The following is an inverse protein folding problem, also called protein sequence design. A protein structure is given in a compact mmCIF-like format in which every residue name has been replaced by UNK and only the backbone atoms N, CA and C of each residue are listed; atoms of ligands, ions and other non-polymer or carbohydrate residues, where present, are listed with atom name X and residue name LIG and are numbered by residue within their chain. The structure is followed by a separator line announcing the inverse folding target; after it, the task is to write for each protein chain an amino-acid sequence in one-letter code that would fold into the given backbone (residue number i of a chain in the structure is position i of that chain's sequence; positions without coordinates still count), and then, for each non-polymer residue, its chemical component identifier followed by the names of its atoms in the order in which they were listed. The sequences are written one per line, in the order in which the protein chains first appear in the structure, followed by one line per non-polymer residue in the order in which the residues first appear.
data_IF_523486974626
#
_entry.id   IF_523486974626
#
_cell.length_a   1.000
_cell.length_b   1.000
_cell.length_c   1.000
_cell.angle_alpha   90.00
_cell.angle_beta   90.00
_cell.angle_gamma   90.00
#
_symmetry.space_group_name_H-M   'P 1'
#
loop_
_entity.id
_entity.type
_entity.pdbx_description
1 polymer ?
#
# COMPACT_ATOMS: atom_id res chain seq x y z
N UNK A 1 -13.85 -24.86 60.58
CA UNK A 1 -13.02 -25.83 60.42
C UNK A 1 -13.64 -26.54 59.42
N UNK A 2 -13.76 -26.12 58.51
CA UNK A 2 -13.90 -27.00 57.08
C UNK A 2 -12.85 -26.58 55.68
N UNK A 3 -11.55 -27.47 55.99
CA UNK A 3 -11.20 -27.28 55.05
C UNK A 3 -11.42 -28.87 54.20
N UNK A 4 -10.91 -28.29 52.57
CA UNK A 4 -10.77 -29.30 51.47
C UNK A 4 -11.88 -28.83 50.23
N UNK A 5 -11.35 -28.56 49.07
CA UNK A 5 -9.74 -29.38 48.16
C UNK A 5 -9.51 -28.31 46.92
N UNK A 6 -8.47 -28.39 46.71
CA UNK A 6 -8.31 -27.75 45.43
C UNK A 6 -8.01 -28.63 44.37
N UNK A 7 -8.70 -28.87 43.43
CA UNK A 7 -8.45 -30.17 42.22
C UNK A 7 -7.88 -29.02 41.03
N UNK A 8 -6.85 -28.94 40.82
CA UNK A 8 -5.90 -28.57 39.52
C UNK A 8 -6.01 -29.89 38.87
N UNK A 9 -6.64 -29.76 37.33
CA UNK A 9 -5.99 -30.53 35.95
C UNK A 9 -5.40 -30.33 35.43
N UNK A 10 -3.76 -30.80 35.84
CA UNK A 10 -2.66 -30.81 34.49
C UNK A 10 -2.96 -31.61 33.02
N UNK A 11 -3.46 -30.68 32.14
CA UNK A 11 -3.45 -31.58 30.65
C UNK A 11 -2.31 -31.69 30.14
N UNK A 12 -1.59 -32.50 30.20
CA UNK A 12 -0.07 -32.53 29.59
C UNK A 12 -0.34 -32.54 27.76
N UNK A 13 0.05 -32.00 27.28
CA UNK A 13 -0.26 -31.51 25.16
C UNK A 13 1.10 -32.23 25.21
N UNK A 14 1.12 -33.62 24.28
CA UNK A 14 2.20 -34.23 23.70
C UNK A 14 2.23 -33.30 22.32
N UNK A 15 3.42 -32.74 21.97
CA UNK A 15 3.66 -32.39 20.51
C UNK A 15 4.70 -33.53 20.43
N UNK A 16 4.24 -34.09 19.18
CA UNK A 16 5.96 -35.36 18.06
C UNK A 16 5.40 -33.97 17.12
N UNK A 17 7.10 -33.74 17.11
CA UNK A 17 7.95 -33.30 15.99
C UNK A 17 8.00 -34.00 15.03
N UNK A 18 8.01 -34.48 13.85
CA UNK A 18 8.42 -35.31 12.51
C UNK A 18 9.41 -34.12 11.79
N UNK A 19 10.44 -34.17 11.59
CA UNK A 19 11.32 -33.20 10.58
C UNK A 19 11.65 -34.45 9.41
N UNK A 20 11.43 -34.16 8.88
CA UNK A 20 11.79 -34.97 7.33
C UNK A 20 12.95 -33.94 6.51
N UNK A 21 14.44 -34.45 6.80
CA UNK A 21 15.24 -33.50 5.85
C UNK A 21 15.63 -34.72 4.21
N UNK A 22 15.34 -33.44 3.61
CA UNK A 22 15.16 -33.74 1.98
C UNK A 22 17.18 -33.62 0.99
N UNK A 23 17.82 -34.41 1.14
CA UNK A 23 19.19 -33.93 0.67
C UNK A 23 18.92 -33.20 -1.03
N UNK A 24 19.47 -31.53 -1.36
CA UNK A 24 19.61 -31.19 -2.24
C UNK A 24 20.72 -31.30 -3.30
N UNK A 25 20.62 -32.23 -4.19
CA UNK A 25 22.10 -32.16 -4.69
C UNK A 25 22.33 -30.98 -5.95
N UNK A 26 23.08 -30.36 -5.45
CA UNK A 26 23.67 -29.13 -6.77
C UNK A 26 24.94 -29.91 -7.56
N UNK A 27 24.54 -29.79 -8.98
CA UNK A 27 25.37 -30.44 -10.11
C UNK A 27 25.78 -28.90 -10.45
N UNK A 28 26.98 -28.65 -10.46
CA UNK A 28 28.13 -28.16 -11.10
C UNK A 28 28.21 -28.78 -12.44
N UNK A 29 28.48 -27.88 -13.58
CA UNK A 29 29.26 -28.12 -14.63
C UNK A 29 29.14 -26.44 -15.66
N UNK A 30 30.12 -25.82 -15.62
CA UNK A 30 30.82 -25.01 -16.59
C UNK A 30 31.43 -25.84 -17.66
N UNK A 31 31.27 -25.42 -19.27
CA UNK A 31 32.67 -25.16 -19.89
C UNK A 31 32.93 -24.28 -20.19
N UNK A 32 34.14 -23.22 -20.30
CA UNK A 32 34.65 -22.90 -21.73
C UNK A 32 35.23 -23.63 -22.89
N UNK A 33 34.43 -22.36 -23.38
CA UNK A 33 35.51 -22.59 -24.96
C UNK A 33 35.47 -21.47 -26.21
N UNK A 34 36.47 -21.12 -26.14
CA UNK A 34 36.93 -19.98 -27.25
C UNK A 34 36.30 -19.33 -28.54
N UNK A 35 36.62 -18.25 -28.57
CA UNK A 35 36.05 -17.61 -30.19
C UNK A 35 36.64 -17.93 -31.66
N UNK A 36 36.29 -18.08 -32.55
CA UNK A 36 36.83 -17.24 -33.42
C UNK A 36 36.02 -15.86 -33.96
N UNK A 37 37.06 -14.54 -34.26
CA UNK A 37 36.39 -13.62 -35.31
C UNK A 37 36.34 -13.84 -36.85
N UNK A 38 35.21 -13.75 -37.20
CA UNK A 38 35.15 -12.94 -38.70
C UNK A 38 34.13 -11.93 -39.15
N UNK A 39 34.74 -11.03 -39.97
CA UNK A 39 34.27 -10.15 -40.16
C UNK A 39 33.65 -9.88 -41.29
N UNK A 40 32.62 -9.17 -42.10
CA UNK A 40 31.98 -8.90 -42.83
C UNK A 40 30.77 -8.03 -42.96
N UNK A 41 30.33 -6.70 -43.47
CA UNK A 41 28.87 -6.29 -43.17
C UNK A 41 27.40 -6.76 -43.95
N UNK A 42 26.92 -6.21 -43.24
CA UNK A 42 25.12 -6.43 -43.97
C UNK A 42 24.74 -4.84 -43.66
N UNK A 43 24.34 -4.00 -44.75
CA UNK A 43 23.59 -3.00 -45.01
C UNK A 43 21.93 -3.40 -44.78
N UNK A 44 21.12 -2.59 -43.78
CA UNK A 44 19.71 -2.21 -44.57
C UNK A 44 18.92 -3.17 -43.59
N UNK A 45 18.77 -2.00 -42.52
CA UNK A 45 16.95 -2.24 -41.60
C UNK A 45 16.45 -1.39 -41.84
N UNK A 46 14.94 -0.87 -41.92
CA UNK A 46 14.18 0.24 -42.23
C UNK A 46 13.81 0.45 -40.60
N UNK A 47 14.38 2.30 -40.66
CA UNK A 47 13.46 2.67 -39.55
C UNK A 47 12.54 3.04 -39.59
N UNK A 48 11.93 2.55 -38.79
CA UNK A 48 10.14 2.61 -38.41
C UNK A 48 10.47 3.62 -37.53
N UNK A 49 9.94 4.71 -38.10
CA UNK A 49 9.68 6.98 -36.87
C UNK A 49 8.90 5.95 -36.96
N UNK A 50 8.39 5.72 -35.83
CA UNK A 50 7.34 6.13 -34.22
C UNK A 50 7.88 7.27 -33.98
N UNK A 51 6.87 8.19 -33.32
CA UNK A 51 7.47 9.80 -33.08
C UNK A 51 7.77 9.36 -31.67
N UNK A 52 9.41 9.57 -31.68
CA UNK A 52 10.09 9.52 -30.08
C UNK A 52 9.78 10.96 -30.03
N UNK A 53 8.57 10.39 -28.57
CA UNK A 53 8.27 11.46 -27.68
C UNK A 53 9.73 12.38 -27.32
N UNK A 54 10.03 13.44 -27.22
CA UNK A 54 11.37 13.85 -26.63
C UNK A 54 11.48 13.82 -25.29
N UNK A 55 12.62 13.39 -24.77
CA UNK A 55 12.56 12.87 -23.22
C UNK A 55 12.52 14.40 -22.19
N UNK A 56 12.19 15.24 -22.73
CA UNK A 56 11.38 16.94 -22.88
C UNK A 56 9.74 16.77 -22.08
N UNK A 57 9.09 16.11 -23.02
CA UNK A 57 7.90 15.53 -23.44
C UNK A 57 7.34 14.95 -21.72
N UNK A 58 8.28 14.37 -21.39
CA UNK A 58 8.66 12.83 -20.45
C UNK A 58 8.79 13.58 -19.35
N UNK A 59 10.21 14.32 -19.15
CA UNK A 59 9.99 14.98 -17.87
C UNK A 59 9.04 16.16 -17.52
N UNK A 60 8.56 17.07 -18.56
CA UNK A 60 7.03 17.40 -18.14
C UNK A 60 6.17 17.20 -17.52
N UNK A 61 6.14 15.49 -17.54
CA UNK A 61 4.55 14.77 -17.14
C UNK A 61 4.62 14.95 -15.47
N UNK A 62 5.56 15.14 -14.96
CA UNK A 62 5.41 14.41 -13.77
C UNK A 62 6.12 15.20 -12.84
N UNK A 63 6.44 16.70 -12.50
CA UNK A 63 7.01 17.14 -11.18
C UNK A 63 5.15 17.45 -10.39
N UNK A 64 5.04 16.55 -9.25
CA UNK A 64 3.76 16.96 -8.74
C UNK A 64 3.83 18.07 -8.11
N UNK A 65 2.73 19.01 -7.89
CA UNK A 65 2.79 20.28 -7.11
C UNK A 65 2.75 20.02 -5.95
N UNK A 66 4.16 20.97 -4.84
CA UNK A 66 4.37 21.27 -3.60
C UNK A 66 3.11 21.52 -2.64
N UNK A 67 3.04 20.18 -2.54
CA UNK A 67 1.58 21.04 -1.12
C UNK A 67 2.53 20.78 0.29
N UNK A 68 2.40 22.20 0.60
CA UNK A 68 3.07 22.50 2.20
C UNK A 68 2.15 22.26 3.13
N UNK A 69 0.69 21.72 2.87
CA UNK A 69 0.01 21.91 4.30
C UNK A 69 0.23 20.11 4.38
N UNK A 70 0.25 19.31 5.01
CA UNK A 70 1.10 17.70 6.02
C UNK A 70 -0.42 17.46 5.71
N UNK A 71 -1.65 18.07 6.43
CA UNK A 71 -3.17 17.95 5.97
C UNK A 71 -4.26 18.35 5.26
N UNK A 72 -3.51 18.62 3.87
CA UNK A 72 -4.25 18.50 2.62
C UNK A 72 -5.10 18.09 2.34
N UNK A 73 -4.50 16.69 2.38
CA UNK A 73 -5.38 15.64 2.30
C UNK A 73 -6.94 15.31 2.81
N UNK A 74 -6.39 16.15 4.70
CA UNK A 74 -7.14 15.13 5.83
C UNK A 74 -9.12 15.60 5.62
N UNK A 75 -9.45 14.68 5.69
CA UNK A 75 -11.57 14.53 6.01
C UNK A 75 -11.46 15.31 7.47
N UNK A 76 -10.79 15.39 8.16
CA UNK A 76 -10.60 15.19 9.28
C UNK A 76 -9.30 16.00 10.52
N UNK A 77 -9.69 17.96 10.07
CA UNK A 77 -8.23 18.68 10.38
C UNK A 77 -8.22 18.61 12.03
N UNK A 78 -8.77 18.03 12.45
CA UNK A 78 -8.18 18.44 14.19
C UNK A 78 -7.04 17.19 14.46
N UNK A 79 -6.37 16.83 13.61
CA UNK A 79 -5.04 15.97 14.09
C UNK A 79 -4.04 16.77 14.12
N UNK A 80 -3.33 16.05 15.32
CA UNK A 80 -2.30 17.32 15.62
C UNK A 80 -0.97 16.58 14.98
N UNK A 81 -0.30 16.93 14.23
CA UNK A 81 0.56 16.60 13.15
C UNK A 81 1.99 16.87 14.12
N UNK A 82 1.95 17.42 15.64
CA UNK A 82 3.38 17.47 16.33
C UNK A 82 3.25 15.96 16.99
N UNK A 83 2.19 15.32 17.12
CA UNK A 83 1.91 14.53 18.17
C UNK A 83 2.05 12.91 16.90
N UNK A 84 2.98 13.33 16.32
CA UNK A 84 2.89 12.18 14.97
C UNK A 84 4.38 11.55 15.52
N UNK A 85 4.54 10.23 15.55
CA UNK A 85 5.78 9.16 15.53
C UNK A 85 6.38 8.27 15.35
N UNK A 86 7.12 8.12 14.53
CA UNK A 86 8.55 9.14 14.80
C UNK A 86 8.35 10.02 14.16
N UNK A 87 9.38 10.99 13.39
CA UNK A 87 9.62 11.85 12.62
C UNK A 87 8.80 11.38 11.54
N UNK A 88 7.98 11.93 10.73
CA UNK A 88 7.38 11.39 9.45
C UNK A 88 8.42 11.71 8.21
N UNK A 89 8.61 10.82 7.09
CA UNK A 89 8.54 11.26 5.97
C UNK A 89 7.52 10.85 5.47
N UNK A 90 7.25 12.21 4.60
CA UNK A 90 6.02 13.02 3.79
C UNK A 90 6.53 12.16 2.56
N UNK A 91 5.42 11.73 1.71
CA UNK A 91 5.33 11.63 0.64
C UNK A 91 5.21 12.95 -0.40
N UNK A 92 6.19 12.75 -1.25
CA UNK A 92 6.26 14.15 -2.09
C UNK A 92 5.77 13.25 -3.59
N UNK A 93 5.36 11.99 -3.87
CA UNK A 93 5.12 12.11 -5.47
C UNK A 93 3.20 12.04 -5.28
N UNK A 94 3.02 11.92 -6.45
CA UNK A 94 1.42 12.01 -6.71
C UNK A 94 1.12 10.56 -7.26
N UNK A 95 1.47 9.49 -7.32
CA UNK A 95 1.94 8.21 -7.84
C UNK A 95 0.08 7.78 -7.15
N UNK A 96 -0.82 7.18 -8.26
CA UNK A 96 -2.56 7.28 -7.58
C UNK A 96 -2.09 5.91 -6.18
N UNK A 97 -2.50 6.00 -5.10
CA UNK A 97 -2.86 5.45 -4.39
C UNK A 97 -4.21 4.40 -4.04
N UNK A 98 -4.07 3.55 -3.41
CA UNK A 98 -5.11 2.67 -3.72
C UNK A 98 -5.30 2.20 -1.71
N UNK A 99 -6.85 1.85 -1.45
CA UNK A 99 -7.73 1.62 -0.08
C UNK A 99 -8.29 0.27 -0.33
N UNK A 100 -8.35 -0.75 0.03
CA UNK A 100 -8.69 -1.95 0.25
C UNK A 100 -10.00 -1.37 1.37
N UNK A 101 -11.37 -1.32 1.19
CA UNK A 101 -12.45 -1.03 2.39
C UNK A 101 -13.17 -1.68 1.97
N UNK A 102 -14.08 -1.93 3.46
CA UNK A 102 -15.56 -3.02 3.31
C UNK A 102 -16.91 -1.60 3.33
N UNK A 103 -16.33 -0.70 3.61
CA UNK A 103 -17.47 0.43 3.62
C UNK A 103 -18.31 0.87 2.25
N UNK A 104 -19.46 0.99 1.60
CA UNK A 104 -19.53 0.96 0.08
C UNK A 104 -19.82 2.17 -0.34
N UNK A 105 -19.72 2.41 -1.69
CA UNK A 105 -18.76 4.34 -2.35
C UNK A 105 -20.05 5.04 -1.73
N UNK A 106 -21.76 4.69 -1.85
CA UNK A 106 -22.62 5.75 -1.34
C UNK A 106 -21.98 6.81 0.25
N UNK A 107 -21.20 5.73 1.16
CA UNK A 107 -20.93 6.26 2.31
C UNK A 107 -19.54 6.80 2.20
N UNK A 108 -18.75 6.62 1.24
CA UNK A 108 -17.11 6.73 1.25
C UNK A 108 -17.22 8.02 -0.04
N UNK A 109 -18.20 7.90 -0.61
CA UNK A 109 -18.24 9.49 -1.88
C UNK A 109 -18.68 10.85 -1.12
N UNK A 110 -19.71 10.31 -0.27
CA UNK A 110 -20.65 11.42 0.45
C UNK A 110 -19.50 11.99 1.58
N UNK A 111 -18.87 10.93 2.31
CA UNK A 111 -17.62 11.39 3.97
C UNK A 111 -16.09 11.52 3.49
N UNK A 112 -15.75 10.94 2.75
CA UNK A 112 -14.33 10.56 2.45
C UNK A 112 -14.14 9.42 3.35
N UNK A 113 -12.24 9.30 3.70
CA UNK A 113 -12.28 8.53 4.60
C UNK A 113 -11.90 8.83 6.08
N UNK A 114 -12.61 9.14 7.06
CA UNK A 114 -12.39 9.62 8.66
C UNK A 114 -11.37 8.46 9.00
N UNK A 115 -10.53 8.98 9.55
CA UNK A 115 -10.03 8.10 10.53
C UNK A 115 -10.72 7.64 11.67
N UNK A 116 -10.30 6.78 12.47
CA UNK A 116 -11.05 6.04 13.66
C UNK A 116 -11.39 6.99 14.98
N UNK A 117 -9.68 7.72 15.23
CA UNK A 117 -9.45 8.10 16.57
C UNK A 117 -9.05 9.41 15.99
N UNK A 118 -8.99 10.51 15.99
CA UNK A 118 -8.39 11.42 15.68
C UNK A 118 -7.84 12.44 16.88
N UNK A 119 -8.27 12.40 18.03
CA UNK A 119 -8.04 13.12 19.10
C UNK A 119 -6.97 12.03 20.23
N UNK A 120 -7.37 10.87 20.55
CA UNK A 120 -7.02 10.07 21.45
C UNK A 120 -6.64 8.98 20.87
N UNK A 121 -6.51 8.63 19.63
CA UNK A 121 -5.72 7.46 19.13
C UNK A 121 -4.25 7.57 18.90
N UNK A 122 -3.88 6.55 18.43
CA UNK A 122 -2.24 5.84 18.51
C UNK A 122 -1.63 7.00 17.23
N UNK A 123 -1.06 7.59 17.96
CA UNK A 123 -0.17 8.66 17.07
C UNK A 123 1.35 7.82 16.37
N UNK A 124 1.97 6.88 17.34
CA UNK A 124 3.19 6.27 16.84
C UNK A 124 2.26 5.69 15.45
N UNK A 125 3.42 5.86 14.62
CA UNK A 125 3.50 5.12 13.17
C UNK A 125 3.42 3.71 13.60
N UNK A 126 4.46 3.65 13.71
CA UNK A 126 5.59 1.95 14.02
C UNK A 126 3.60 0.57 14.34
N UNK A 127 3.25 1.57 16.10
CA UNK A 127 2.46 0.62 16.59
C UNK A 127 1.30 0.30 15.97
N UNK A 128 0.91 1.88 15.45
CA UNK A 128 -0.29 1.62 14.15
C UNK A 128 -0.15 0.83 13.49
N UNK A 129 0.77 0.35 12.39
CA UNK A 129 1.26 -0.65 11.58
C UNK A 129 1.40 -1.82 11.72
N UNK A 130 1.89 -1.92 13.15
CA UNK A 130 2.00 -3.13 13.78
C UNK A 130 0.67 -4.26 14.43
N UNK A 131 -0.28 -3.36 14.99
CA UNK A 131 -1.25 -3.44 16.38
C UNK A 131 -2.84 -3.16 15.14
N UNK A 132 -2.60 -2.63 14.62
CA UNK A 132 -4.21 -1.72 14.24
C UNK A 132 -4.83 -1.30 14.27
N UNK A 133 -4.75 -0.75 15.66
CA UNK A 133 -5.55 0.33 16.72
C UNK A 133 -6.19 1.38 16.44
N UNK A 134 -6.91 1.60 17.47
CA UNK A 134 -7.79 2.91 16.38
C UNK A 134 -6.71 3.89 16.63
N UNK A 135 -6.76 5.05 15.53
CA UNK A 135 -5.57 6.02 15.33
C UNK A 135 -6.34 7.06 14.40
N UNK A 136 -5.29 7.79 14.16
CA UNK A 136 -5.61 9.22 13.35
C UNK A 136 -5.09 8.89 12.41
N UNK A 137 -5.51 8.12 11.89
CA UNK A 137 -4.87 7.26 10.19
C UNK A 137 -5.38 6.77 9.42
N UNK A 138 -5.67 6.93 8.10
CA UNK A 138 -6.01 6.12 6.88
C UNK A 138 -5.20 5.74 6.33
N UNK A 139 -5.22 4.21 6.24
CA UNK A 139 -3.68 3.60 5.36
C UNK A 139 -4.22 3.59 3.74
N UNK A 140 -2.83 3.43 3.24
CA UNK A 140 -3.60 3.45 1.60
C UNK A 140 -2.04 3.00 1.31
N UNK A 141 -2.38 2.35 0.33
CA UNK A 141 -1.01 1.84 -0.55
C UNK A 141 -0.49 2.22 -1.91
N UNK A 142 0.85 2.13 -2.24
CA UNK A 142 1.51 2.16 -3.67
C UNK A 142 0.83 1.05 -4.13
N UNK A 143 0.69 -0.47 -4.30
CA UNK A 143 0.60 -1.64 -4.32
C UNK A 143 -0.93 -1.72 -4.95
N UNK A 144 -1.56 -1.39 -6.44
CA UNK A 144 -2.79 -1.69 -6.87
C UNK A 144 -3.36 -3.10 -6.29
N UNK A 145 -2.48 -4.39 -6.24
CA UNK A 145 -3.30 -5.64 -5.95
C UNK A 145 -3.09 -6.08 -4.33
N UNK A 146 -2.84 -5.24 -3.76
CA UNK A 146 -3.05 -5.30 -2.35
C UNK A 146 -4.14 -5.90 -1.77
N UNK A 147 -5.04 -5.36 -2.41
CA UNK A 147 -7.14 -5.76 -1.71
C UNK A 147 -6.87 -6.99 -2.19
N UNK A 148 -6.05 -7.71 -3.05
CA UNK A 148 -5.95 -9.45 -2.98
C UNK A 148 -5.80 -10.40 -1.93
N UNK A 149 -4.84 -9.43 -1.07
CA UNK A 149 -4.78 -9.64 0.45
C UNK A 149 -5.84 -9.57 1.42
N UNK A 150 -6.91 -8.56 1.14
CA UNK A 150 -7.88 -8.57 2.11
C UNK A 150 -8.85 -8.52 1.85
N UNK A 151 -8.88 -10.31 2.33
CA UNK A 151 -10.58 -11.00 2.22
C UNK A 151 -12.10 -10.61 2.86
N UNK A 152 -11.62 -9.32 3.10
CA UNK A 152 -13.13 -8.94 3.98
C UNK A 152 -13.31 -7.68 3.46
N UNK A 153 -12.75 -6.66 2.52
CA UNK A 153 -12.55 -5.56 1.63
C UNK A 153 -13.52 -5.94 0.70
N UNK A 154 -14.60 -5.52 0.43
CA UNK A 154 -15.47 -5.29 -0.83
C UNK A 154 -15.00 -4.49 -1.63
N UNK A 155 -14.05 -3.43 -1.72
CA UNK A 155 -13.87 -2.82 -2.64
C UNK A 155 -12.33 -2.67 -2.67
N UNK A 156 -11.67 -1.90 -3.91
CA UNK A 156 -10.71 -1.38 -4.11
C UNK A 156 -11.01 -0.05 -4.44
N UNK A 157 -10.45 0.92 -3.23
CA UNK A 157 -10.31 2.97 -3.96
C UNK A 157 -9.44 3.09 -4.36
N UNK A 158 -9.78 4.13 -5.68
CA UNK A 158 -8.92 4.79 -6.28
C UNK A 158 -8.50 6.30 -5.66
N UNK A 159 -7.59 6.27 -5.35
CA UNK A 159 -6.86 7.60 -4.19
C UNK A 159 -5.79 8.70 -5.27
N UNK A 160 -6.68 9.88 -5.59
CA UNK A 160 -5.48 10.63 -5.99
C UNK A 160 -5.65 11.84 -5.09
N UNK A 161 -3.88 12.14 -3.84
CA UNK A 161 -4.39 12.66 -2.74
C UNK A 161 -2.61 12.93 -2.82
N UNK A 162 -2.68 14.40 -2.47
CA UNK A 162 -1.12 14.78 -2.16
C UNK A 162 -0.91 14.47 -0.52
N UNK A 163 0.40 14.26 -0.07
CA UNK A 163 1.01 13.80 1.11
C UNK A 163 0.68 12.66 1.26
N UNK A 164 0.52 12.64 2.22
CA UNK A 164 0.41 10.63 3.61
C UNK A 164 1.77 10.77 4.03
N UNK A 165 2.23 10.24 4.54
CA UNK A 165 3.27 9.74 5.61
C UNK A 165 3.60 8.07 4.73
N UNK A 166 4.61 8.41 4.10
CA UNK A 166 5.45 6.89 3.73
C UNK A 166 6.23 5.98 4.72
N UNK A 167 5.45 5.18 5.35
CA UNK A 167 5.56 4.35 6.13
C UNK A 167 6.62 3.53 6.01
N UNK A 168 7.44 2.94 5.23
CA UNK A 168 8.56 2.21 4.95
C UNK A 168 9.55 3.31 5.08
N UNK A 169 9.37 3.97 4.48
CA UNK A 169 10.87 5.40 4.69
C UNK A 169 10.75 5.97 6.18
N UNK A 170 9.27 6.17 7.08
CA UNK A 170 9.42 6.46 8.33
C UNK A 170 10.22 5.47 9.21
N UNK A 171 9.64 4.80 9.38
CA UNK A 171 9.99 2.86 10.65
C UNK A 171 11.23 2.40 9.58
N UNK A 172 11.17 2.44 8.72
CA UNK A 172 12.25 1.37 7.84
C UNK A 172 11.16 -0.13 7.07
N UNK A 173 12.48 -0.81 6.22
CA UNK A 173 11.54 -1.52 5.22
C UNK A 173 11.73 -2.93 5.50
N UNK A 174 11.94 -3.06 7.06
CA UNK A 174 12.53 -4.29 7.23
C UNK A 174 11.47 -4.97 8.34
N UNK A 175 10.04 -3.94 8.66
CA UNK A 175 8.93 -4.70 9.64
C UNK A 175 8.06 -5.89 8.89
N UNK A 176 7.18 -6.28 9.45
CA UNK A 176 6.61 -7.67 8.98
C UNK A 176 5.89 -7.46 7.77
N UNK A 177 5.47 -5.57 7.56
CA UNK A 177 4.27 -5.03 6.87
C UNK A 177 5.19 -4.10 5.98
N UNK A 178 6.08 -4.38 5.23
CA UNK A 178 6.70 -3.16 4.64
C UNK A 178 6.23 -3.95 3.19
N UNK A 179 6.05 -4.97 2.77
CA UNK A 179 5.45 -5.18 1.84
C UNK A 179 4.27 -4.97 1.12
N UNK A 180 3.47 -3.87 1.89
CA UNK A 180 2.23 -3.22 1.66
C UNK A 180 2.35 -1.94 1.13
N UNK A 181 3.78 -1.80 1.11
CA UNK A 181 3.77 -0.23 0.73
C UNK A 181 3.48 0.83 1.41
N UNK A 182 3.04 1.18 2.57
CA UNK A 182 1.96 1.51 3.29
C UNK A 182 2.12 3.12 3.16
N UNK A 183 1.20 3.98 2.58
CA UNK A 183 0.80 5.64 2.50
C UNK A 183 -0.36 5.68 3.79
N UNK A 184 0.26 6.19 5.31
CA UNK A 184 -0.43 6.48 6.30
C UNK A 184 -0.91 8.15 6.28
N UNK A 185 -2.47 8.59 5.93
CA UNK A 185 -3.17 10.02 6.43
C UNK A 185 -3.51 10.07 7.20
N UNK A 186 -2.49 11.15 8.07
CA UNK A 186 -3.22 11.77 9.03
C UNK A 186 -4.30 12.93 9.09
N UNK A 187 -5.53 12.61 9.49
CA UNK A 187 -6.62 13.18 9.35
C UNK A 187 -7.74 12.18 8.49
N UNK A 188 -7.19 11.69 7.90
CA UNK A 188 -7.85 10.81 6.67
C UNK A 188 -7.73 11.46 5.37
N UNK A 189 -8.63 11.13 4.56
CA UNK A 189 -9.01 11.49 3.29
C UNK A 189 -10.01 12.33 2.68
N UNK A 190 -9.94 13.79 2.42
CA UNK A 190 -11.26 13.94 1.56
C UNK A 190 -12.30 13.29 0.67
N UNK A 191 -13.52 13.31 0.49
CA UNK A 191 -14.16 12.58 -0.10
C UNK A 191 -13.85 12.94 -2.06
N UNK A 192 -13.27 14.87 -1.75
CA UNK A 192 -12.43 15.05 -3.01
C UNK A 192 -11.41 14.18 -4.01
N UNK A 193 -10.70 13.88 -2.98
CA UNK A 193 -9.20 13.19 -3.77
C UNK A 193 -9.47 11.87 -3.69
N UNK A 194 -10.75 11.14 -3.39
CA UNK A 194 -10.96 9.82 -3.83
C UNK A 194 -11.70 9.90 -5.36
N UNK A 195 -10.87 9.04 -6.26
CA UNK A 195 -11.02 8.83 -7.89
C UNK A 195 -12.36 8.49 -8.12
N UNK A 196 -12.56 7.13 -7.37
CA UNK A 196 -13.59 6.12 -7.73
C UNK A 196 -13.44 4.55 -6.88
N UNK A 197 -13.96 3.63 -7.22
CA UNK A 197 -14.19 2.68 -6.29
C UNK A 197 -14.06 1.09 -7.64
N UNK A 198 -13.74 0.21 -7.38
CA UNK A 198 -13.71 -0.91 -8.19
C UNK A 198 -14.61 -1.99 -7.21
N UNK A 199 -15.94 -2.72 -7.19
CA UNK A 199 -16.23 -3.83 -6.23
C UNK A 199 -14.76 -4.86 -6.64
N UNK A 200 -14.42 -5.90 -5.39
CA UNK A 200 -13.91 -7.27 -5.32
C UNK A 200 -14.53 -8.19 -5.51
N UNK A 201 -14.27 -9.25 -6.41
CA UNK A 201 -14.74 -10.67 -6.53
C UNK A 201 -13.95 -11.28 -5.23
N UNK A 202 -14.31 -11.49 -4.38
CA UNK A 202 -13.70 -12.51 -3.17
C UNK A 202 -13.37 -13.44 -2.90
N UNK A 203 -13.78 -14.46 -3.97
CA UNK A 203 -13.21 -15.85 -4.80
C UNK A 203 -12.30 -15.42 -5.73
N UNK A 204 -12.31 -14.86 -6.50
CA UNK A 204 -11.46 -14.47 -7.57
C UNK A 204 -9.89 -13.80 -7.29
N UNK A 205 -9.97 -12.91 -6.16
CA UNK A 205 -9.71 -11.86 -6.05
C UNK A 205 -9.36 -11.07 -7.31
N UNK A 206 -10.07 -10.89 -8.15
CA UNK A 206 -9.97 -9.54 -9.11
C UNK A 206 -10.95 -8.50 -8.96
N UNK A 207 -11.24 -7.11 -9.15
CA UNK A 207 -12.15 -6.11 -9.41
C UNK A 207 -12.65 -6.54 -10.44
N UNK A 208 -14.29 -6.02 -10.04
CA UNK A 208 -15.42 -6.18 -11.43
C UNK A 208 -15.62 -5.27 -12.19
N UNK A 209 -14.37 -5.69 -12.69
CA UNK A 209 -14.25 -3.71 -14.00
C UNK A 209 -15.54 -3.07 -14.18
N UNK A 210 -16.40 -3.98 -14.52
CA UNK A 210 -17.55 -3.84 -15.47
C UNK A 210 -18.61 -2.78 -14.25
N UNK A 211 -18.52 -2.26 -12.68
CA UNK A 211 -18.89 -2.24 -11.88
C UNK A 211 -18.07 -1.09 -10.78
N UNK A 212 -17.02 -0.55 -11.59
CA UNK A 212 -16.34 0.53 -10.87
C UNK A 212 -17.15 1.48 -11.21
N UNK A 213 -16.91 2.65 -10.23
CA UNK A 213 -17.84 3.66 -10.34
C UNK A 213 -16.77 5.18 -9.99
N UNK A 214 -16.91 6.52 -10.89
CA UNK A 214 -16.34 7.36 -10.68
C UNK A 214 -16.92 8.08 -9.78
N UNK A 215 -16.21 8.30 -8.63
CA UNK A 215 -17.05 9.52 -7.63
C UNK A 215 -16.97 10.70 -8.13
N UNK A 216 -18.72 11.26 -8.24
CA UNK A 216 -19.17 12.48 -8.51
C UNK A 216 -18.52 13.63 -7.78
N UNK A 217 -18.35 13.58 -6.96
CA UNK A 217 -17.24 14.63 -5.81
C UNK A 217 -15.53 14.81 -6.14
N UNK A 218 -14.81 14.05 -6.71
CA UNK A 218 -13.67 13.67 -7.51
C UNK A 218 -13.15 15.38 -7.93
N UNK A 219 -11.98 16.13 -7.54
CA UNK A 219 -11.31 17.19 -8.05
C UNK A 219 -9.76 16.93 -8.39
N UNK A 220 -9.33 17.04 -9.21
CA UNK A 220 -8.34 16.89 -9.73
C UNK A 220 -7.37 18.11 -9.01
N UNK A 221 -6.21 17.67 -8.10
CA UNK A 221 -5.59 18.64 -7.12
C UNK A 221 -4.25 19.16 -8.13
N UNK A 222 -3.88 18.67 -9.33
CA UNK A 222 -2.70 18.69 -10.61
C UNK A 222 -3.65 19.50 -11.16
N UNK A 223 -3.20 20.39 -11.16
CA UNK A 223 -3.42 21.04 -12.79
C UNK A 223 -2.88 22.57 -12.68
#
# INVERSE_FOLDING_TARGET
MITSRSRQRAAAVALSVVAVLVPVTTTEAAPTVSAPAVSAPATGAPTLTGPTLTSAAVAAAERCPAVKDPLSAAADRRVDVDRITPTPSWRTNCKQLYRADSRPPEIVFEQGFHPKATLDGQYDVEKYVLVNQPSPYVSTTYDHDLYKQWYKSGYNYYIDAPGGIDVNKTIGATHKWADQEEVAFPGGISRELIVGVCPVDKQKKTEIMTECLDNPHYKPWRG
#
